data_IF_843435163678
#
_entry.id   IF_843435163678
#
_cell.length_a   1.000
_cell.length_b   1.000
_cell.length_c   1.000
_cell.angle_alpha   90.00
_cell.angle_beta   90.00
_cell.angle_gamma   90.00
#
_symmetry.space_group_name_H-M   'P 1'
#
loop_
_entity.id
_entity.type
_entity.pdbx_description
1 polymer ?
#
# COMPACT_ATOMS: atom_id res chain seq x y z
N UNK A 1 -20.13 0.09 -10.19
CA UNK A 1 -18.62 -0.44 -9.25
C UNK A 1 -18.13 -1.16 -10.51
N UNK A 2 -16.68 -0.14 -10.06
CA UNK A 2 -15.88 -0.77 -11.05
C UNK A 2 -15.36 -2.01 -10.85
N UNK A 3 -15.49 -2.89 -12.32
CA UNK A 3 -15.02 -4.34 -11.97
C UNK A 3 -14.01 -4.42 -13.14
N UNK A 4 -12.96 -4.85 -12.05
CA UNK A 4 -11.50 -5.45 -12.92
C UNK A 4 -11.85 -7.03 -13.12
N UNK A 5 -11.50 -7.28 -14.23
CA UNK A 5 -11.64 -9.11 -14.57
C UNK A 5 -10.13 -9.16 -14.08
N UNK A 6 -9.26 -8.91 -14.12
CA UNK A 6 -7.17 -9.50 -13.84
C UNK A 6 -6.98 -8.17 -12.43
N UNK A 7 -6.24 -8.75 -12.06
CA UNK A 7 -5.39 -7.77 -11.02
C UNK A 7 -4.27 -6.87 -11.78
N UNK A 8 -4.04 -7.24 -13.20
CA UNK A 8 -3.26 -6.47 -13.99
C UNK A 8 -3.91 -4.81 -14.39
N UNK A 9 -5.41 -5.66 -14.52
CA UNK A 9 -6.07 -4.36 -14.99
C UNK A 9 -6.64 -2.90 -13.75
N UNK A 10 -6.28 -3.68 -12.49
CA UNK A 10 -6.48 -3.18 -10.87
C UNK A 10 -5.47 -2.20 -11.22
N UNK A 11 -4.53 -2.94 -11.48
CA UNK A 11 -2.36 -2.08 -11.03
C UNK A 11 -2.56 -1.11 -11.54
N UNK A 12 -3.19 -1.17 -13.12
CA UNK A 12 -3.13 -0.25 -14.06
C UNK A 12 -3.68 0.53 -13.96
N UNK A 13 -5.08 0.85 -12.94
CA UNK A 13 -6.02 1.70 -12.60
C UNK A 13 -5.75 2.56 -11.29
N UNK A 14 -4.71 1.92 -10.43
CA UNK A 14 -4.21 2.28 -9.55
C UNK A 14 -3.37 3.23 -9.59
N UNK A 15 -2.48 2.49 -10.75
CA UNK A 15 -1.13 3.75 -11.34
C UNK A 15 -2.00 4.78 -11.90
N UNK A 16 -2.75 4.91 -12.71
CA UNK A 16 -3.80 5.98 -13.31
C UNK A 16 -4.42 6.80 -12.69
N UNK A 17 -5.04 6.34 -11.50
CA UNK A 17 -5.22 6.67 -10.04
C UNK A 17 -3.83 7.35 -9.52
N UNK A 18 -2.71 7.31 -9.10
CA UNK A 18 -1.46 8.08 -8.56
C UNK A 18 -0.88 9.14 -9.21
N UNK A 19 -1.07 8.57 -10.83
CA UNK A 19 -0.44 9.61 -11.71
C UNK A 19 -1.33 10.50 -12.07
N UNK A 20 -2.64 10.32 -11.89
CA UNK A 20 -3.83 11.79 -12.17
C UNK A 20 -4.20 12.76 -10.75
N UNK A 21 -3.37 12.12 -9.44
CA UNK A 21 -3.96 13.03 -8.53
C UNK A 21 -2.55 12.96 -7.52
N UNK A 22 -1.56 13.11 -8.40
CA UNK A 22 0.04 12.91 -8.07
C UNK A 22 0.85 13.61 -8.51
N UNK A 23 2.27 13.76 -8.25
CA UNK A 23 3.59 14.44 -8.89
C UNK A 23 3.67 13.11 -10.20
N UNK A 24 3.60 11.84 -9.40
CA UNK A 24 4.47 10.60 -9.39
C UNK A 24 4.19 10.07 -10.86
N UNK A 25 5.61 9.99 -11.32
CA UNK A 25 5.48 9.28 -13.35
C UNK A 25 5.08 7.72 -13.03
N UNK A 26 4.57 7.42 -14.24
CA UNK A 26 4.53 5.73 -14.26
C UNK A 26 5.84 5.14 -13.83
N UNK A 27 6.02 3.78 -13.64
CA UNK A 27 6.91 2.69 -12.88
C UNK A 27 7.34 2.15 -14.32
N UNK A 28 9.08 2.33 -13.98
CA UNK A 28 9.75 1.73 -16.00
C UNK A 28 9.69 0.37 -15.60
N UNK A 29 8.94 0.08 -15.08
CA UNK A 29 8.16 -1.72 -15.16
C UNK A 29 6.92 -2.10 -13.95
N UNK A 30 6.26 -2.93 -14.69
CA UNK A 30 5.05 -2.82 -13.60
C UNK A 30 5.01 -3.56 -12.23
N UNK A 31 4.44 -3.36 -11.53
CA UNK A 31 5.05 -4.16 -10.26
C UNK A 31 4.22 -5.92 -10.43
N UNK A 32 4.65 -6.49 -9.50
CA UNK A 32 4.66 -8.27 -9.15
C UNK A 32 4.15 -8.25 -7.96
N UNK A 33 2.80 -8.68 -7.76
CA UNK A 33 2.26 -9.04 -6.92
C UNK A 33 2.44 -10.40 -6.62
N UNK A 34 2.88 -11.20 -5.13
CA UNK A 34 2.86 -12.02 -4.61
C UNK A 34 1.77 -12.05 -3.22
N UNK A 35 0.98 -13.10 -3.15
CA UNK A 35 0.61 -13.38 -1.81
C UNK A 35 0.95 -14.43 -1.10
N UNK A 36 1.49 -14.22 0.05
CA UNK A 36 2.11 -15.11 0.77
C UNK A 36 1.14 -15.27 1.85
N UNK A 37 1.84 -16.08 3.14
CA UNK A 37 1.46 -16.43 4.17
C UNK A 37 1.38 -15.13 4.78
N UNK A 38 0.69 -15.00 6.15
CA UNK A 38 1.01 -14.02 7.16
C UNK A 38 2.30 -14.24 7.81
N UNK A 39 2.90 -15.62 8.53
CA UNK A 39 3.83 -15.95 8.88
C UNK A 39 5.28 -15.42 8.25
N UNK A 40 5.12 -15.59 7.10
CA UNK A 40 6.31 -15.31 5.54
C UNK A 40 6.58 -13.71 6.11
N UNK A 41 5.51 -13.37 5.49
CA UNK A 41 5.74 -11.99 5.36
C UNK A 41 5.49 -10.88 6.96
N UNK A 42 5.55 -11.83 7.88
CA UNK A 42 6.19 -11.21 9.26
C UNK A 42 7.37 -11.36 9.44
N UNK A 43 7.79 -12.88 9.39
CA UNK A 43 9.31 -12.86 9.16
C UNK A 43 9.74 -12.02 8.45
N UNK A 44 9.34 -11.87 6.31
CA UNK A 44 10.53 -10.89 5.68
C UNK A 44 10.25 -9.42 6.26
N UNK A 45 9.18 -9.03 6.86
CA UNK A 45 9.11 -7.58 7.40
C UNK A 45 9.77 -7.16 8.80
N UNK A 46 9.41 -8.14 9.70
CA UNK A 46 9.68 -7.65 11.04
C UNK A 46 10.78 -8.56 12.20
N UNK A 47 11.17 -9.96 11.03
CA UNK A 47 11.88 -11.02 11.57
C UNK A 47 11.09 -11.86 13.04
N UNK A 48 9.78 -11.66 13.09
CA UNK A 48 9.23 -11.74 14.49
C UNK A 48 7.84 -12.00 14.00
N UNK A 49 6.68 -12.40 14.31
CA UNK A 49 5.46 -11.92 14.09
C UNK A 49 4.83 -10.61 14.40
N UNK A 50 4.15 -10.36 13.62
CA UNK A 50 3.92 -8.74 13.35
C UNK A 50 2.50 -8.71 12.41
N UNK A 51 1.45 -8.00 12.60
CA UNK A 51 0.52 -7.70 12.12
C UNK A 51 0.63 -6.68 10.68
N UNK A 52 1.65 -7.16 10.26
CA UNK A 52 1.98 -6.22 9.01
C UNK A 52 0.91 -6.98 7.95
N UNK A 53 0.55 -6.26 6.85
CA UNK A 53 -0.60 -7.04 5.81
C UNK A 53 -0.12 -6.64 4.29
N UNK A 54 1.17 -5.98 4.10
CA UNK A 54 2.24 -5.60 2.83
C UNK A 54 3.13 -5.87 2.93
N UNK A 55 3.80 -5.45 1.80
CA UNK A 55 5.66 -5.32 2.43
C UNK A 55 6.20 -5.19 0.55
N UNK A 56 6.61 -4.49 0.93
CA UNK A 56 7.29 -3.76 -0.77
C UNK A 56 9.12 -3.44 -0.23
N UNK A 57 9.70 -4.98 -0.78
CA UNK A 57 10.98 -4.89 -0.21
C UNK A 57 12.13 -4.25 -1.43
N UNK A 58 13.31 -3.72 -0.84
CA UNK A 58 14.60 -2.94 -1.50
C UNK A 58 15.08 -4.03 -2.38
N UNK A 59 14.73 -5.64 -2.41
CA UNK A 59 15.03 -6.31 -3.64
C UNK A 59 14.27 -7.53 -3.18
N UNK A 60 13.57 -8.14 -4.50
CA UNK A 60 13.51 -7.75 -5.68
C UNK A 60 13.23 -6.28 -5.75
N UNK A 61 13.46 -5.56 -6.74
CA UNK A 61 12.96 -4.15 -7.02
C UNK A 61 11.38 -4.94 -7.74
N UNK A 62 10.20 -3.84 -7.85
CA UNK A 62 9.24 -4.06 -8.44
C UNK A 62 8.19 -4.91 -7.64
N UNK A 63 8.52 -5.35 -6.64
CA UNK A 63 8.18 -6.81 -5.88
C UNK A 63 6.95 -6.29 -4.88
N UNK A 64 5.94 -6.49 -4.65
CA UNK A 64 4.70 -6.22 -3.59
C UNK A 64 4.63 -7.49 -3.30
N UNK A 65 4.78 -7.98 -2.06
CA UNK A 65 4.03 -9.04 -0.99
C UNK A 65 2.76 -8.75 -0.24
N UNK A 66 1.87 -9.24 -0.71
CA UNK A 66 0.39 -9.04 0.44
C UNK A 66 0.16 -10.46 1.00
N UNK A 67 -0.12 -10.35 2.11
CA UNK A 67 -0.91 -11.33 2.93
C UNK A 67 -2.06 -11.88 2.04
N UNK A 68 -2.27 -13.05 2.15
CA UNK A 68 -3.31 -14.35 1.33
C UNK A 68 -4.63 -13.87 2.10
N UNK A 69 -4.61 -13.12 2.84
CA UNK A 69 -5.58 -12.45 3.38
C UNK A 69 -6.42 -11.78 2.95
N UNK A 70 -6.02 -10.71 2.36
CA UNK A 70 -6.64 -9.40 1.02
C UNK A 70 -6.97 -9.89 0.29
N UNK A 71 -7.77 -9.36 -0.22
CA UNK A 71 -8.53 -9.48 -1.47
C UNK A 71 -8.95 -7.52 -1.85
N UNK A 72 -7.86 -7.09 -2.95
CA UNK A 72 -8.08 -6.16 -3.34
C UNK A 72 -9.06 -5.95 -4.29
N UNK A 73 -9.07 -7.24 -5.26
CA UNK A 73 -10.15 -7.36 -6.42
C UNK A 73 -11.55 -7.00 -5.67
N UNK A 74 -12.16 -7.48 -4.58
CA UNK A 74 -13.61 -7.12 -4.04
C UNK A 74 -13.40 -6.03 -2.45
N UNK A 75 -12.32 -5.76 -2.67
CA UNK A 75 -12.65 -5.27 -1.20
C UNK A 75 -11.55 -3.76 -1.90
N UNK A 76 -12.25 -2.77 -1.29
CA UNK A 76 -11.76 -1.63 -1.55
C UNK A 76 -10.75 -0.76 -0.36
N UNK A 77 -11.10 -1.22 0.78
CA UNK A 77 -9.84 -1.18 1.96
C UNK A 77 -8.70 -1.88 1.83
N UNK A 78 -8.21 -3.46 1.19
CA UNK A 78 -7.10 -3.82 0.58
C UNK A 78 -6.64 -3.65 -0.70
N UNK A 79 -7.67 -3.28 -1.23
CA UNK A 79 -7.20 -2.29 -2.35
C UNK A 79 -6.65 -0.70 -2.30
N UNK A 80 -6.80 -0.22 -1.06
CA UNK A 80 -6.18 1.11 -0.64
C UNK A 80 -4.32 0.34 -0.51
N UNK A 81 -4.53 -0.75 0.26
CA UNK A 81 -3.38 -1.00 1.10
C UNK A 81 -2.55 -1.88 -0.48
N UNK A 82 -2.87 -2.10 -1.47
CA UNK A 82 -2.06 -2.16 -2.51
C UNK A 82 -1.79 -0.94 -3.68
N UNK A 83 -2.56 0.16 -3.31
CA UNK A 83 -2.32 1.39 -4.13
C UNK A 83 -0.93 1.97 -2.99
N UNK A 84 -1.04 1.87 -1.39
CA UNK A 84 -0.13 2.57 -1.08
C UNK A 84 1.45 1.11 -0.88
N UNK A 85 1.58 0.39 -1.66
CA UNK A 85 2.55 -0.19 -1.86
C UNK A 85 3.00 0.07 -3.29
N UNK A 86 2.28 0.16 -4.32
CA UNK A 86 2.53 0.94 -5.63
C UNK A 86 2.62 1.90 -5.44
N UNK A 87 2.78 3.14 -4.43
CA UNK A 87 3.31 4.32 -4.26
C UNK A 87 4.64 3.76 -3.39
N UNK A 88 5.11 3.22 -2.92
CA UNK A 88 6.59 2.51 -2.37
C UNK A 88 7.17 2.33 -3.53
N UNK A 89 6.68 1.56 -4.60
CA UNK A 89 7.44 1.18 -5.88
C UNK A 89 7.93 2.84 -6.58
N UNK A 90 7.15 3.65 -6.93
CA UNK A 90 7.24 5.07 -7.20
C UNK A 90 8.32 5.33 -6.83
N UNK A 91 7.99 5.83 -5.43
CA UNK A 91 9.05 6.64 -4.95
C UNK A 91 10.35 6.11 -4.77
N UNK A 92 10.38 4.47 -4.64
CA UNK A 92 12.14 3.96 -5.50
C UNK A 92 12.66 4.11 -6.47
N UNK A 93 11.37 3.84 -7.36
CA UNK A 93 12.36 4.00 -8.65
C UNK A 93 12.58 5.30 -9.13
N UNK A 94 12.06 6.29 -8.75
CA UNK A 94 12.11 7.78 -9.22
C UNK A 94 13.19 8.32 -8.04
N UNK A 95 13.53 7.25 -6.87
CA UNK A 95 14.59 8.33 -6.47
C UNK A 95 14.01 8.92 -5.25
N UNK A 96 12.61 8.75 -5.01
CA UNK A 96 11.93 10.03 -4.07
C UNK A 96 12.46 9.69 -2.24
N UNK A 97 12.67 11.43 -1.95
CA UNK A 97 13.28 11.03 -0.71
C UNK A 97 14.72 10.47 -0.78
N UNK A 98 15.26 10.67 -1.55
CA UNK A 98 16.90 9.60 -1.52
C UNK A 98 18.35 10.76 -0.62
N UNK A 99 17.78 12.10 -0.88
CA UNK A 99 18.63 12.82 -0.32
C UNK A 99 18.82 12.97 1.26
N UNK A 100 17.64 12.11 2.20
CA UNK A 100 17.61 12.19 3.21
C UNK A 100 18.06 11.32 4.22
N UNK A 101 18.33 11.50 5.59
CA UNK A 101 18.94 9.94 6.22
C UNK A 101 17.91 9.40 6.09
N UNK A 102 18.24 7.68 6.74
CA UNK A 102 17.15 6.61 6.49
C UNK A 102 16.17 6.86 7.48
N UNK A 103 16.40 7.40 7.91
CA UNK A 103 15.16 7.53 9.42
C UNK A 103 13.76 8.36 8.93
N UNK A 104 14.57 9.54 8.03
CA UNK A 104 13.63 10.44 8.11
C UNK A 104 12.93 10.15 6.25
N UNK A 105 14.09 9.61 5.51
CA UNK A 105 13.64 9.05 4.40
C UNK A 105 12.26 7.91 4.66
N UNK A 106 12.92 7.25 5.44
CA UNK A 106 11.41 6.16 5.91
C UNK A 106 10.08 6.63 6.41
N UNK A 107 10.18 7.78 7.20
CA UNK A 107 9.21 7.99 7.59
C UNK A 107 8.41 9.43 6.64
N UNK A 108 9.19 10.02 5.63
CA UNK A 108 8.41 10.97 4.64
C UNK A 108 8.16 9.82 3.83
N UNK A 109 8.65 8.47 3.28
CA UNK A 109 8.30 8.02 2.65
C UNK A 109 6.76 7.34 3.12
N UNK A 110 6.52 6.82 4.34
CA UNK A 110 5.44 6.05 4.89
C UNK A 110 4.47 7.07 5.01
N UNK A 111 4.44 8.50 5.66
CA UNK A 111 3.78 9.44 5.33
C UNK A 111 3.05 9.84 4.57
N UNK A 112 3.63 9.82 2.84
CA UNK A 112 3.27 10.22 1.91
C UNK A 112 2.53 9.59 0.93
N UNK A 113 2.50 7.91 1.07
CA UNK A 113 1.86 6.54 0.86
C UNK A 113 0.69 6.57 1.68
N UNK A 114 0.86 7.40 2.92
CA UNK A 114 -0.83 6.84 3.63
C UNK A 114 -1.33 8.24 3.68
N UNK A 115 -1.16 9.03 3.22
CA UNK A 115 -2.01 10.22 2.92
C UNK A 115 -2.45 9.46 1.71
N UNK A 116 -2.06 9.53 0.43
CA UNK A 116 -2.41 8.81 -0.68
C UNK A 116 -2.87 8.00 -0.56
N UNK A 117 -3.04 6.96 0.27
CA UNK A 117 -4.15 6.13 0.57
C UNK A 117 -5.54 6.20 1.01
N UNK A 118 -5.42 7.76 2.40
CA UNK A 118 -6.45 8.07 2.43
C UNK A 118 -7.39 8.76 1.53
N UNK A 119 -6.35 9.74 0.77
CA UNK A 119 -7.20 10.53 -0.52
C UNK A 119 -8.08 9.45 -1.36
N UNK A 120 -6.99 8.47 -1.46
CA UNK A 120 -7.99 7.38 -2.36
C UNK A 120 -9.48 6.59 -1.92
N UNK A 121 -8.88 6.30 -0.94
CA UNK A 121 -10.22 5.84 0.05
C UNK A 121 -11.47 6.91 0.54
N UNK A 122 -11.06 8.03 0.65
CA UNK A 122 -12.37 8.71 0.72
C UNK A 122 -12.98 9.27 -0.59
N UNK A 123 -12.90 8.88 -2.08
CA UNK A 123 -13.37 8.72 -2.80
C UNK A 123 -14.61 7.96 -2.96
N UNK A 124 -14.44 6.81 -1.75
CA UNK A 124 -15.36 5.12 -1.60
C UNK A 124 -16.21 6.02 -0.19
N UNK A 125 -15.75 7.04 0.56
CA UNK A 125 -16.48 6.53 1.91
C UNK A 125 -16.25 6.03 2.93
N UNK A 126 -14.77 5.83 2.26
CA UNK A 126 -13.90 4.83 3.36
C UNK A 126 -12.60 6.51 3.82
N UNK A 127 -11.99 5.66 5.43
CA UNK A 127 -10.78 6.27 5.99
C UNK A 127 -9.85 5.02 6.23
N UNK A 128 -8.54 5.42 6.73
CA UNK A 128 -7.81 4.72 7.61
C UNK A 128 -7.79 5.16 8.91
N UNK A 129 -7.72 4.60 9.85
CA UNK A 129 -7.13 5.44 10.90
C UNK A 129 -5.70 5.27 11.26
N UNK A 130 -5.53 6.32 11.86
CA UNK A 130 -4.06 6.98 12.27
C UNK A 130 -3.92 6.55 13.75
N UNK A 131 -2.71 5.95 14.23
CA UNK A 131 -2.26 6.21 15.83
C UNK A 131 -0.63 6.38 15.56
N UNK A 132 -0.26 7.32 16.59
CA UNK A 132 0.91 7.82 16.41
C UNK A 132 2.02 8.20 15.00
N UNK A 133 0.99 8.33 13.57
CA UNK A 133 1.67 8.88 12.78
C UNK A 133 1.83 7.12 11.83
N UNK A 134 0.94 6.62 12.15
CA UNK A 134 0.93 5.47 11.40
C UNK A 134 -0.36 4.48 11.36
N UNK A 135 -0.53 3.68 10.18
CA UNK A 135 -1.83 3.42 10.12
C UNK A 135 -2.05 2.25 11.45
N UNK A 136 -3.28 2.32 11.97
CA UNK A 136 -3.82 1.94 12.95
C UNK A 136 -5.10 0.71 12.77
N UNK A 137 -4.97 -0.65 13.54
CA UNK A 137 -6.27 -1.72 13.74
C UNK A 137 -7.31 -0.98 14.76
N UNK A 138 -7.96 -1.27 14.77
CA UNK A 138 -9.48 -0.49 15.42
C UNK A 138 -9.04 -2.04 16.72
N UNK A 139 -8.66 -2.03 17.82
CA UNK A 139 -8.79 -2.91 19.20
C UNK A 139 -10.21 -3.58 19.14
N UNK A 140 -11.27 -3.17 18.64
CA UNK A 140 -12.57 -3.27 19.29
C UNK A 140 -13.46 -3.74 17.61
N UNK A 141 -14.11 -4.60 18.09
CA UNK A 141 -14.99 -5.22 17.12
C UNK A 141 -16.41 -4.47 16.54
N UNK A 142 -16.68 -3.15 17.15
CA UNK A 142 -17.72 -2.51 16.61
C UNK A 142 -17.58 -2.09 15.15
N UNK A 143 -18.36 -2.60 14.74
CA UNK A 143 -19.01 -2.49 13.22
C UNK A 143 -18.64 -1.14 12.62
N UNK A 144 -17.81 -0.21 12.58
CA UNK A 144 -17.51 0.98 12.07
C UNK A 144 -17.16 0.65 10.32
N UNK A 145 -18.16 0.64 9.55
CA UNK A 145 -17.85 0.62 8.27
C UNK A 145 -17.52 2.04 7.48
N UNK A 146 -16.84 3.02 8.08
CA UNK A 146 -16.23 3.79 8.05
C UNK A 146 -15.27 3.83 7.98
N UNK A 147 -14.10 2.72 8.98
CA UNK A 147 -12.83 3.16 8.56
C UNK A 147 -12.34 1.27 7.76
N UNK A 148 -11.02 1.51 7.61
CA UNK A 148 -10.51 0.69 7.05
C UNK A 148 -9.12 1.02 7.96
#
# INVERSE_FOLDING_TARGET
MEKFETLNELIVALLLWITTHTEYKDPKKLPVINFIEQKELSNMACGRECEILALTPDNPKYTIYLSKELSPMDDICHRGILLHEIIHILQEDQSIYNDYDQKTKKHLREMDALVNHNIYLSQFGKKILYSNGFAAKFKTTQNNNLYC
#
